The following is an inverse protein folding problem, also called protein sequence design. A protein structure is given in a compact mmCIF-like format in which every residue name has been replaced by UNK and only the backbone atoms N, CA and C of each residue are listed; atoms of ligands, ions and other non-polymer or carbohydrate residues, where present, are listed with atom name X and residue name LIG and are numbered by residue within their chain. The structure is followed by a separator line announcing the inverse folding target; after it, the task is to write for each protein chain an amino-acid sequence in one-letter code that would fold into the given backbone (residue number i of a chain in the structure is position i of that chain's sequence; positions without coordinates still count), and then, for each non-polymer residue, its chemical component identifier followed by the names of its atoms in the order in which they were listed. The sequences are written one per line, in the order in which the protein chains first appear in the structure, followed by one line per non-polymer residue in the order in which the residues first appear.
data_IF_847166798187
#
_entry.id   IF_847166798187
#
_cell.length_a   1.000
_cell.length_b   1.000
_cell.length_c   1.000
_cell.angle_alpha   90.00
_cell.angle_beta   90.00
_cell.angle_gamma   90.00
#
_symmetry.space_group_name_H-M   'P 1'
#
loop_
_entity.id
_entity.type
_entity.pdbx_description
1 polymer ?
#
# COMPACT_ATOMS: atom_id res chain seq x y z
N UNK A 1 -22.62 7.41 -10.37
CA UNK A 1 -21.62 6.31 -9.67
C UNK A 1 -21.10 6.64 -8.55
N UNK A 2 -20.53 5.42 -8.09
CA UNK A 2 -19.39 5.32 -6.77
C UNK A 2 -18.12 5.53 -6.82
N UNK A 3 -17.40 6.53 -7.08
CA UNK A 3 -16.22 6.65 -7.47
C UNK A 3 -15.11 7.08 -6.11
N UNK A 4 -14.32 5.82 -5.54
CA UNK A 4 -13.32 5.55 -4.75
C UNK A 4 -11.81 6.74 -5.34
N UNK A 5 -11.78 7.79 -4.70
CA UNK A 5 -10.13 8.60 -5.07
C UNK A 5 -9.15 7.95 -3.88
N UNK A 6 -8.42 7.36 -4.59
CA UNK A 6 -7.21 7.20 -3.64
C UNK A 6 -5.84 8.10 -3.75
N UNK A 7 -5.99 8.80 -2.98
CA UNK A 7 -4.72 10.21 -2.74
C UNK A 7 -3.33 9.27 -1.64
N UNK A 8 -2.34 9.59 -1.95
CA UNK A 8 -1.34 9.19 -1.54
C UNK A 8 -0.28 10.39 -0.53
N UNK A 9 -0.39 10.57 0.58
CA UNK A 9 0.07 11.65 1.22
C UNK A 9 -0.28 12.98 0.74
N UNK A 10 -1.51 13.33 0.28
CA UNK A 10 -1.65 14.41 0.02
C UNK A 10 -3.13 14.93 0.38
N UNK A 11 -4.37 14.36 -0.21
CA UNK A 11 -5.35 15.17 -0.10
C UNK A 11 -6.10 14.22 0.79
N UNK A 12 -6.80 14.75 2.11
CA UNK A 12 -7.19 16.49 2.10
C UNK A 12 -6.16 16.70 2.89
N UNK A 13 -5.00 16.47 3.47
CA UNK A 13 -4.69 16.82 4.77
C UNK A 13 -2.96 18.00 3.83
N UNK A 14 -2.59 17.63 2.69
CA UNK A 14 -1.49 18.58 2.51
C UNK A 14 -2.14 19.09 1.02
N UNK A 15 -2.16 20.34 1.10
CA UNK A 15 -2.45 21.50 -0.32
C UNK A 15 -0.67 20.63 -1.23
N UNK A 16 -1.25 20.75 -2.82
CA UNK A 16 -0.28 20.46 -3.75
C UNK A 16 -0.81 20.48 -4.74
N UNK A 17 0.11 20.08 -6.26
CA UNK A 17 -0.63 19.80 -7.56
C UNK A 17 -1.58 19.28 -7.45
N UNK A 18 -1.08 17.59 -6.95
CA UNK A 18 -2.17 16.21 -7.00
C UNK A 18 -3.26 16.89 -5.99
N UNK A 19 -3.43 16.83 -4.91
CA UNK A 19 -4.16 17.39 -3.68
C UNK A 19 -4.98 18.48 -4.29
N UNK A 20 -4.78 19.87 -5.29
CA UNK A 20 -5.59 20.68 -5.76
C UNK A 20 -6.01 19.71 -6.59
N UNK A 21 -6.03 19.05 -7.77
CA UNK A 21 -6.35 18.57 -8.90
C UNK A 21 -7.16 17.32 -8.59
N UNK A 22 -6.93 16.54 -7.55
CA UNK A 22 -8.27 16.01 -7.12
C UNK A 22 -9.70 16.78 -6.79
N UNK A 23 -9.19 17.43 -5.90
CA UNK A 23 -10.43 18.41 -5.48
C UNK A 23 -11.26 19.26 -6.60
N UNK A 24 -10.43 19.49 -7.91
CA UNK A 24 -10.84 20.54 -8.74
C UNK A 24 -11.74 19.18 -9.72
N UNK A 25 -11.06 17.79 -9.89
CA UNK A 25 -11.69 17.08 -10.79
C UNK A 25 -13.17 16.65 -9.95
N UNK A 26 -13.19 16.50 -8.72
CA UNK A 26 -14.52 16.05 -7.94
C UNK A 26 -15.23 17.27 -8.11
N UNK A 27 -15.20 18.43 -8.14
CA UNK A 27 -15.62 19.91 -7.77
C UNK A 27 -16.30 19.44 -9.57
N UNK A 28 -15.89 19.67 -10.40
CA UNK A 28 -16.02 19.34 -11.95
C UNK A 28 -16.93 18.63 -12.49
N UNK A 29 -17.13 17.21 -11.78
CA UNK A 29 -17.86 16.30 -11.85
C UNK A 29 -19.11 16.34 -10.89
N UNK A 30 -19.68 17.17 -10.70
CA UNK A 30 -20.78 17.25 -9.38
C UNK A 30 -21.91 16.08 -9.14
N UNK A 31 -22.21 15.42 -10.91
CA UNK A 31 -23.18 14.26 -10.85
C UNK A 31 -22.68 12.76 -10.31
N UNK A 32 -21.78 12.67 -9.83
CA UNK A 32 -20.97 11.53 -9.21
C UNK A 32 -20.56 11.55 -7.25
N UNK A 33 -20.97 10.69 -6.92
CA UNK A 33 -20.52 10.53 -5.48
C UNK A 33 -19.17 9.94 -5.12
N UNK A 34 -18.45 10.97 -4.59
CA UNK A 34 -17.09 10.68 -3.72
C UNK A 34 -16.89 10.34 -3.03
N UNK A 35 -15.81 9.49 -2.38
CA UNK A 35 -15.21 8.67 -1.20
C UNK A 35 -13.67 8.93 -1.72
N UNK A 36 -12.88 9.61 -0.47
CA UNK A 36 -11.45 9.61 -0.94
C UNK A 36 -10.71 8.73 0.29
N UNK A 37 -9.98 7.46 -0.32
CA UNK A 37 -9.55 6.96 0.40
C UNK A 37 -8.09 7.30 0.56
N UNK A 38 -7.61 7.65 2.01
CA UNK A 38 -6.35 8.95 1.88
C UNK A 38 -5.48 7.75 2.61
N UNK A 39 -4.34 7.27 2.02
CA UNK A 39 -3.43 7.15 2.51
C UNK A 39 -2.76 7.59 3.49
N UNK A 40 -1.89 7.37 4.64
CA UNK A 40 -1.22 8.55 5.65
C UNK A 40 -0.11 7.42 6.09
N UNK A 41 0.58 8.23 6.74
CA UNK A 41 1.61 7.82 7.42
C UNK A 41 1.27 7.03 8.51
N UNK A 42 0.88 8.43 9.23
CA UNK A 42 -0.13 7.83 10.57
C UNK A 42 -1.71 7.25 11.14
N UNK A 43 -2.16 6.76 12.20
CA UNK A 43 -3.40 6.57 12.23
C UNK A 43 -4.32 7.88 12.71
N UNK A 44 -3.59 8.74 13.09
CA UNK A 44 -4.07 10.30 13.33
C UNK A 44 -4.13 11.16 12.70
N UNK A 45 -4.76 11.12 11.09
CA UNK A 45 -5.03 12.32 9.95
C UNK A 45 -5.07 13.87 10.37
N UNK A 46 -4.68 14.68 10.25
CA UNK A 46 -4.98 16.42 10.69
C UNK A 46 -5.94 16.59 9.82
N UNK A 47 -6.71 18.08 10.11
CA UNK A 47 -7.46 18.28 9.78
C UNK A 47 -7.31 18.47 8.42
N UNK A 48 -8.81 18.59 7.77
CA UNK A 48 -8.98 18.84 5.96
C UNK A 48 -8.50 20.38 5.76
N UNK A 49 -7.41 20.74 4.72
CA UNK A 49 -6.97 21.77 4.28
C UNK A 49 -7.99 22.25 3.48
N UNK A 50 -8.90 21.73 2.41
CA UNK A 50 -9.84 21.67 1.38
C UNK A 50 -11.03 22.24 2.32
N UNK A 51 -12.13 22.79 1.27
CA UNK A 51 -13.31 23.41 1.53
C UNK A 51 -14.43 22.21 1.05
N UNK A 52 -15.35 22.17 2.01
CA UNK A 52 -16.01 20.63 1.76
C UNK A 52 -16.93 20.43 0.49
N UNK A 53 -17.12 19.50 -0.80
CA UNK A 53 -17.64 19.38 -1.33
C UNK A 53 -19.05 18.56 -1.22
N UNK A 54 -20.62 19.12 -1.78
CA UNK A 54 -21.65 18.34 -1.63
C UNK A 54 -21.71 17.02 -1.98
N UNK A 55 -21.02 16.32 -3.40
CA UNK A 55 -21.08 15.05 -3.61
C UNK A 55 -19.45 14.56 -3.34
N UNK A 56 -18.91 14.93 -1.87
CA UNK A 56 -17.44 14.10 -1.37
C UNK A 56 -18.40 13.73 -0.17
N UNK A 57 -18.89 12.27 -0.12
CA UNK A 57 -19.20 11.77 0.80
C UNK A 57 -18.36 11.41 2.33
N UNK A 58 -17.58 11.10 1.88
CA UNK A 58 -16.64 10.52 3.22
C UNK A 58 -14.78 10.64 3.07
N UNK A 59 -13.97 11.19 3.32
CA UNK A 59 -12.73 10.48 3.74
C UNK A 59 -12.40 9.57 4.43
N UNK A 60 -12.01 8.30 4.27
CA UNK A 60 -11.38 7.14 4.71
C UNK A 60 -9.93 7.16 4.99
N UNK A 61 -9.18 7.02 6.07
CA UNK A 61 -8.37 7.06 6.28
C UNK A 61 -7.45 5.57 6.17
N UNK A 62 -6.76 5.30 5.26
CA UNK A 62 -5.94 4.23 5.11
C UNK A 62 -4.32 4.77 6.00
N UNK A 63 -3.75 3.70 7.09
CA UNK A 63 -2.46 4.45 7.50
C UNK A 63 -1.39 3.39 7.21
N UNK A 64 -0.52 3.37 6.86
CA UNK A 64 0.63 2.68 6.86
C UNK A 64 1.33 1.90 7.71
N UNK A 65 0.47 2.85 9.05
CA UNK A 65 1.18 2.00 10.48
C UNK A 65 0.49 1.69 11.15
N UNK A 66 -0.76 1.16 10.86
CA UNK A 66 -2.41 0.67 11.61
C UNK A 66 -2.18 -0.55 11.68
N UNK A 67 -1.53 -0.59 13.21
CA UNK A 67 -1.49 -1.65 13.76
C UNK A 67 -3.07 -2.84 13.70
N UNK A 68 -2.81 -4.24 13.68
CA UNK A 68 -4.00 -4.74 14.17
C UNK A 68 -4.32 -4.90 15.72
N UNK A 69 -5.12 -4.64 16.29
CA UNK A 69 -5.83 -4.55 17.67
C UNK A 69 -5.63 -6.72 17.81
N UNK A 70 -6.12 -6.98 17.22
CA UNK A 70 -6.36 -8.49 17.50
C UNK A 70 -5.21 -9.54 17.06
N UNK A 71 -4.10 -10.01 17.86
CA UNK A 71 -3.20 -10.76 17.00
C UNK A 71 -4.04 -12.08 16.45
N UNK A 72 -3.87 -12.57 15.55
CA UNK A 72 -3.74 -13.63 14.57
C UNK A 72 -2.40 -14.47 14.65
N UNK A 73 -2.66 -15.71 14.50
CA UNK A 73 -1.76 -16.77 14.12
C UNK A 73 -1.62 -17.00 12.75
N UNK A 74 -0.55 -17.10 12.44
CA UNK A 74 0.31 -17.47 10.49
C UNK A 74 -0.08 -18.69 10.72
N UNK A 75 -1.05 -18.95 9.60
CA UNK A 75 -2.02 -20.33 8.75
C UNK A 75 -1.18 -20.57 7.73
N UNK A 76 0.01 -21.08 6.96
CA UNK A 76 0.26 -20.54 5.42
C UNK A 76 0.29 -22.60 5.23
N UNK A 77 -0.62 -22.57 4.35
CA UNK A 77 0.21 -24.11 3.04
C UNK A 77 1.38 -23.92 2.72
N UNK A 78 1.40 -24.80 1.70
CA UNK A 78 2.64 -25.04 0.95
C UNK A 78 2.67 -23.62 -0.15
N UNK A 79 1.58 -23.77 -0.60
CA UNK A 79 1.16 -22.74 -1.80
C UNK A 79 0.95 -21.09 -1.74
N UNK A 80 0.63 -21.39 -0.13
CA UNK A 80 0.78 -19.68 0.31
C UNK A 80 2.24 -19.14 0.58
N UNK A 81 3.25 -20.64 0.95
CA UNK A 81 4.53 -19.62 0.83
C UNK A 81 5.20 -19.46 -0.77
N UNK A 82 4.61 -20.41 -1.25
CA UNK A 82 4.94 -20.30 -3.03
C UNK A 82 4.47 -18.90 -3.87
N UNK A 83 3.03 -18.38 -3.52
CA UNK A 83 2.89 -17.40 -3.56
C UNK A 83 3.73 -15.88 -3.33
N UNK A 84 3.91 -16.13 -1.95
CA UNK A 84 4.64 -14.82 -0.91
C UNK A 84 6.10 -15.00 -2.00
N UNK A 85 6.74 -16.24 -1.76
CA UNK A 85 8.05 -16.42 -2.39
C UNK A 85 8.35 -15.90 -3.93
N UNK A 86 7.14 -16.27 -4.64
CA UNK A 86 7.25 -15.77 -5.94
C UNK A 86 6.60 -13.83 -6.14
N UNK A 87 5.90 -13.71 -4.96
CA UNK A 87 5.78 -12.31 -5.21
C UNK A 87 6.82 -11.32 -4.90
N UNK A 88 7.42 -11.60 -3.83
CA UNK A 88 9.21 -11.25 -3.53
C UNK A 88 9.97 -11.28 -4.63
N UNK A 89 10.06 -12.03 -5.75
CA UNK A 89 10.79 -11.91 -6.73
C UNK A 89 10.46 -10.65 -7.68
N UNK A 90 9.45 -9.64 -7.57
CA UNK A 90 9.37 -8.71 -8.37
C UNK A 90 9.53 -9.38 -9.90
N UNK A 91 9.78 -10.07 -10.46
CA UNK A 91 9.75 -10.78 -12.10
C UNK A 91 8.15 -10.52 -12.62
N UNK A 92 7.50 -10.74 -11.87
CA UNK A 92 6.01 -11.47 -12.72
C UNK A 92 5.04 -11.29 -12.01
N UNK A 93 3.44 -10.48 -12.29
CA UNK A 93 3.00 -10.52 -11.41
C UNK A 93 2.26 -11.62 -10.85
N UNK A 94 1.82 -11.40 -9.59
CA UNK A 94 1.62 -12.47 -8.65
C UNK A 94 0.22 -11.92 -8.05
N UNK A 95 -1.09 -12.05 -9.08
CA UNK A 95 -2.38 -11.45 -8.15
C UNK A 95 -3.35 -12.32 -7.03
N UNK A 96 -2.89 -13.29 -6.85
CA UNK A 96 -3.15 -14.16 -5.75
C UNK A 96 -2.75 -13.77 -4.09
N UNK A 97 -1.00 -13.22 -4.50
CA UNK A 97 -0.59 -13.12 -3.72
C UNK A 97 -1.33 -11.72 -2.35
N UNK A 98 -1.60 -10.84 -3.04
CA UNK A 98 -2.43 -9.99 -3.20
C UNK A 98 -4.13 -9.89 -1.76
N UNK A 99 -4.50 -10.80 -2.41
CA UNK A 99 -6.04 -11.87 -1.57
C UNK A 99 -4.96 -12.43 -0.48
N UNK A 100 -3.64 -13.10 -0.48
CA UNK A 100 -3.50 -13.99 0.65
C UNK A 100 -2.96 -12.41 1.70
N UNK A 101 -1.75 -11.88 1.47
CA UNK A 101 -1.62 -10.30 2.04
C UNK A 101 -2.71 -9.98 2.79
N UNK A 102 -3.78 -9.80 2.22
CA UNK A 102 -4.84 -8.64 2.84
C UNK A 102 -5.98 -9.85 3.70
N UNK A 103 -5.31 -11.37 3.72
CA UNK A 103 -6.26 -12.49 4.43
C UNK A 103 -5.61 -12.40 6.03
N UNK A 104 -6.21 -12.41 6.63
CA UNK A 104 -5.75 -12.14 8.22
C UNK A 104 -6.25 -14.03 8.84
N UNK A 105 -6.46 -14.23 8.09
CA UNK A 105 -7.43 -15.86 8.71
C UNK A 105 -6.22 -16.70 8.28
N UNK A 106 -5.62 -16.40 7.04
CA UNK A 106 -4.41 -17.26 6.84
C UNK A 106 -2.63 -16.56 7.12
N UNK A 107 -2.66 -15.47 6.54
CA UNK A 107 -1.77 -15.01 6.83
C UNK A 107 -0.97 -14.32 8.26
N UNK A 108 -2.03 -14.29 9.14
CA UNK A 108 -1.99 -13.91 10.72
C UNK A 108 -2.28 -12.07 10.34
N UNK A 109 -1.83 -11.41 11.28
CA UNK A 109 -2.01 -10.09 11.31
C UNK A 109 -0.92 -9.70 10.75
N UNK A 110 -0.59 -8.53 10.59
CA UNK A 110 0.75 -7.81 9.72
C UNK A 110 2.05 -8.26 10.78
N UNK A 111 1.81 -7.54 11.66
CA UNK A 111 3.17 -7.98 13.27
C UNK A 111 3.51 -8.95 13.48
N UNK A 112 2.31 -9.93 13.78
CA UNK A 112 2.58 -11.30 14.20
C UNK A 112 3.30 -12.15 12.74
N UNK A 113 2.58 -11.87 11.50
CA UNK A 113 3.60 -12.33 10.41
C UNK A 113 4.83 -12.58 10.17
N UNK A 114 5.41 -10.83 10.51
CA UNK A 114 6.83 -10.28 10.49
C UNK A 114 7.44 -10.72 11.55
N UNK A 115 6.89 -11.35 12.30
CA UNK A 115 7.48 -11.57 13.56
C UNK A 115 7.70 -12.66 13.77
N UNK A 116 7.15 -13.14 12.52
CA UNK A 116 7.25 -15.26 12.73
C UNK A 116 8.46 -16.12 11.82
N UNK A 117 8.66 -17.02 12.71
CA UNK A 117 9.34 -18.17 11.88
C UNK A 117 9.45 -18.44 10.44
N UNK A 118 8.34 -18.27 10.04
CA UNK A 118 7.23 -17.97 8.42
C UNK A 118 8.52 -16.90 7.65
N UNK A 119 8.20 -16.02 8.42
CA UNK A 119 8.48 -14.93 7.37
C UNK A 119 9.94 -14.82 7.52
N UNK A 120 11.09 -15.02 8.51
CA UNK A 120 12.01 -15.77 8.67
C UNK A 120 12.74 -16.56 7.44
N UNK A 121 12.04 -17.80 7.62
CA UNK A 121 12.58 -19.17 6.84
C UNK A 121 12.42 -18.28 5.46
N UNK A 122 11.15 -17.97 4.91
CA UNK A 122 11.24 -16.91 3.57
C UNK A 122 12.18 -16.74 2.83
N UNK A 123 12.63 -15.56 3.92
CA UNK A 123 13.61 -14.05 3.63
C UNK A 123 15.10 -14.48 4.04
N UNK A 124 14.98 -15.70 4.58
CA UNK A 124 16.42 -16.70 4.40
C UNK A 124 16.50 -17.35 3.45
N UNK A 125 15.38 -17.99 2.70
CA UNK A 125 15.63 -18.72 1.03
C UNK A 125 15.52 -18.09 0.32
N UNK A 126 14.97 -16.39 0.18
CA UNK A 126 15.04 -15.90 -1.01
C UNK A 126 16.89 -14.95 -0.53
N UNK A 127 17.57 -14.69 0.42
CA UNK A 127 18.57 -13.96 0.56
C UNK A 127 20.09 -15.21 0.07
N UNK A 128 19.39 -16.66 0.17
CA UNK A 128 20.42 -17.96 -0.69
C UNK A 128 20.58 -17.72 -1.93
N UNK A 129 19.15 -17.67 -2.63
CA UNK A 129 18.31 -17.03 -3.58
C UNK A 129 19.38 -16.15 -4.54
N UNK A 130 19.28 -15.18 -3.87
CA UNK A 130 20.31 -13.95 -4.60
C UNK A 130 21.24 -13.55 -4.64
N UNK A 131 22.04 -14.62 -4.00
CA UNK A 131 23.23 -14.38 -3.79
C UNK A 131 23.83 -13.15 -3.38
N UNK A 132 22.84 -12.13 -2.39
CA UNK A 132 23.86 -10.94 -2.37
C UNK A 132 24.92 -10.43 -1.37
N UNK A 133 25.76 -9.73 -1.61
CA UNK A 133 26.91 -9.78 -0.89
C UNK A 133 26.89 -8.79 0.27
N UNK A 134 25.58 -8.49 0.67
CA UNK A 134 25.16 -7.62 1.72
C UNK A 134 25.11 -8.30 3.02
N UNK A 135 25.35 -7.96 4.10
CA UNK A 135 25.04 -8.49 5.87
C UNK A 135 23.57 -9.17 5.62
N UNK A 136 23.56 -10.18 5.74
CA UNK A 136 22.14 -10.88 6.22
C UNK A 136 21.42 -10.14 7.08
N UNK A 137 21.34 -9.83 8.13
CA UNK A 137 20.49 -8.63 9.26
C UNK A 137 20.14 -7.22 8.43
N UNK A 138 21.21 -6.89 7.88
CA UNK A 138 20.45 -5.50 6.70
C UNK A 138 19.77 -6.22 5.81
N UNK A 139 19.36 -6.88 5.00
CA UNK A 139 19.04 -7.60 3.86
C UNK A 139 17.30 -7.91 4.97
N UNK A 140 17.37 -8.44 6.15
CA UNK A 140 16.31 -8.47 6.77
C UNK A 140 15.25 -7.55 6.93
N UNK A 141 16.15 -6.67 7.77
CA UNK A 141 15.63 -5.77 7.97
C UNK A 141 14.96 -4.81 6.87
N UNK A 142 15.91 -4.80 5.94
CA UNK A 142 15.07 -4.30 4.70
C UNK A 142 13.70 -4.83 4.39
N UNK A 143 13.89 -5.74 4.06
CA UNK A 143 12.69 -6.53 3.83
C UNK A 143 11.28 -6.56 4.45
N UNK A 144 12.09 -6.51 5.77
CA UNK A 144 10.76 -6.47 6.81
C UNK A 144 10.11 -5.39 6.84
N UNK A 145 11.04 -4.06 6.73
CA UNK A 145 10.67 -2.81 6.26
C UNK A 145 9.57 -2.55 5.16
N UNK A 146 10.26 -3.16 4.51
CA UNK A 146 9.71 -2.49 3.04
C UNK A 146 8.14 -3.27 3.38
N UNK A 147 8.23 -4.56 3.39
CA UNK A 147 6.63 -4.87 3.64
C UNK A 147 6.05 -4.93 5.08
N UNK A 148 5.82 -3.73 5.88
CA UNK A 148 5.30 -3.33 7.04
C UNK A 148 4.56 -2.10 7.00
N UNK A 149 4.64 -1.55 5.93
CA UNK A 149 3.73 -0.63 5.34
C UNK A 149 2.42 -1.06 4.46
N UNK A 150 3.09 -2.51 3.51
CA UNK A 150 2.42 -2.91 2.51
C UNK A 150 1.38 -3.88 3.48
N UNK A 151 1.44 -4.29 4.50
CA UNK A 151 0.44 -5.69 4.90
C UNK A 151 -0.24 -4.45 5.50
N UNK A 152 0.31 -3.11 6.45
CA UNK A 152 -0.69 -2.91 7.46
C UNK A 152 -1.56 -2.12 6.61
N UNK A 153 -1.68 -2.06 5.41
CA UNK A 153 -2.43 -0.90 4.41
C UNK A 153 -3.31 -2.31 3.61
N UNK A 154 -2.76 -3.08 3.37
CA UNK A 154 -3.69 -4.40 2.71
C UNK A 154 -4.54 -5.05 3.52
N UNK A 155 -4.32 -4.89 5.20
CA UNK A 155 -5.35 -5.52 6.02
C UNK A 155 -6.33 -4.95 6.89
N UNK A 156 -6.54 -3.30 5.94
CA UNK A 156 -7.50 -2.76 6.88
C UNK A 156 -8.84 -2.43 6.11
N UNK A 157 -9.84 -2.48 6.82
CA UNK A 157 -11.31 -2.71 6.30
C UNK A 157 -11.75 -2.36 5.07
N UNK A 158 -11.76 -2.94 3.72
CA UNK A 158 -12.29 -2.00 2.92
C UNK A 158 -13.56 -1.50 3.30
N UNK A 159 -14.42 -0.23 2.32
CA UNK A 159 -15.64 -0.03 2.51
C UNK A 159 -16.89 -0.78 1.28
N UNK A 160 -17.57 -0.82 1.68
CA UNK A 160 -18.75 -2.04 0.79
C UNK A 160 -18.73 -1.90 -0.59
N UNK A 161 -18.68 -0.90 -1.43
CA UNK A 161 -18.64 -0.92 -2.54
C UNK A 161 -18.27 0.32 -3.27
N UNK A 162 -17.62 0.14 -4.94
CA UNK A 162 -17.35 1.93 -5.72
C UNK A 162 -17.69 0.58 -6.88
N UNK A 163 -18.28 1.77 -7.77
CA UNK A 163 -18.05 1.53 -9.44
C UNK A 163 -16.61 1.32 -9.88
N UNK A 164 -16.11 2.53 -9.50
CA UNK A 164 -14.35 3.07 -10.13
C UNK A 164 -13.66 3.08 -8.68
N UNK A 165 -12.62 3.08 -8.82
CA UNK A 165 -11.73 3.36 -8.12
C UNK A 165 -10.62 4.20 -9.00
N UNK A 166 -9.90 5.34 -8.45
CA UNK A 166 -8.86 6.01 -9.45
C UNK A 166 -7.79 6.19 -8.28
N UNK A 167 -6.72 5.48 -8.25
CA UNK A 167 -5.38 5.92 -7.80
C UNK A 167 -4.42 6.89 -8.54
N UNK A 168 -4.25 8.00 -7.77
CA UNK A 168 -3.30 9.06 -8.38
C UNK A 168 -1.46 8.33 -8.72
N UNK A 169 -1.58 7.65 -8.42
CA UNK A 169 -0.28 7.09 -8.20
C UNK A 169 -0.30 5.83 -8.32
N UNK A 170 1.41 5.33 -8.77
CA UNK A 170 1.36 3.77 -8.63
C UNK A 170 1.67 2.76 -7.46
N UNK A 171 2.22 3.50 -6.78
CA UNK A 171 2.54 3.23 -5.28
C UNK A 171 1.99 2.58 -4.27
N UNK A 172 1.38 2.97 -3.21
CA UNK A 172 0.58 2.50 -1.83
C UNK A 172 -0.71 2.75 -2.65
N UNK A 173 -1.07 3.91 -3.54
CA UNK A 173 -2.35 3.96 -3.92
C UNK A 173 -2.82 3.20 -4.55
N UNK A 174 -1.67 2.68 -5.82
CA UNK A 174 -1.85 1.87 -6.84
C UNK A 174 -2.20 0.19 -6.33
N UNK A 175 -1.35 -0.45 -5.16
CA UNK A 175 -1.64 -1.55 -4.44
C UNK A 175 -2.68 -1.46 -4.06
N UNK A 176 -3.60 -0.27 -3.16
CA UNK A 176 -4.82 -0.41 -2.49
C UNK A 176 -5.67 -0.56 -3.31
N UNK A 177 -5.80 0.32 -4.93
CA UNK A 177 -6.42 0.24 -5.86
C UNK A 177 -6.65 -1.63 -6.43
N UNK A 178 -5.53 -1.63 -6.40
CA UNK A 178 -5.66 -3.35 -6.95
C UNK A 178 -6.53 -4.36 -6.11
N UNK A 179 -6.17 -3.79 -4.83
CA UNK A 179 -7.15 -4.93 -3.58
C UNK A 179 -8.39 -4.60 -3.81
N UNK A 180 -8.95 -2.98 -4.29
CA UNK A 180 -10.51 -2.98 -3.90
C UNK A 180 -10.82 -3.73 -5.30
N UNK A 181 -9.84 -3.50 -6.38
CA UNK A 181 -10.67 -4.20 -7.53
C UNK A 181 -11.21 -5.48 -7.32
N UNK A 182 -9.72 -6.42 -6.71
CA UNK A 182 -9.82 -8.21 -6.50
C UNK A 182 -11.40 -7.92 -5.86
N UNK A 183 -11.22 -7.44 -4.36
CA UNK A 183 -12.42 -7.68 -3.18
C UNK A 183 -13.61 -7.77 -3.99
N UNK A 184 -14.02 -6.41 -5.04
CA UNK A 184 -15.37 -5.60 -5.08
C UNK A 184 -15.75 -5.59 -6.53
N UNK A 185 -14.85 -5.80 -7.94
CA UNK A 185 -14.97 -6.45 -9.11
C UNK A 185 -14.72 -4.43 -10.04
N UNK A 186 -14.35 -3.96 -8.94
CA UNK A 186 -14.31 -1.94 -9.50
C UNK A 186 -13.48 -2.17 -10.20
N UNK A 187 -14.17 -0.99 -11.66
CA UNK A 187 -13.13 -0.73 -12.69
C UNK A 187 -12.09 0.48 -12.15
N UNK A 188 -11.04 -0.05 -12.53
CA UNK A 188 -9.82 0.58 -11.81
C UNK A 188 -9.33 2.02 -13.05
N UNK A 189 -9.36 2.47 -12.65
CA UNK A 189 -8.09 3.78 -13.32
C UNK A 189 -6.73 4.46 -12.49
N UNK A 190 -5.73 4.23 -13.08
CA UNK A 190 -4.79 5.02 -12.58
C UNK A 190 -3.72 5.93 -13.54
N UNK A 191 -3.80 6.79 -12.87
CA UNK A 191 -2.69 8.37 -13.36
C UNK A 191 -1.98 8.29 -12.67
N UNK A 192 -0.70 8.95 -13.53
CA UNK A 192 0.53 9.05 -12.78
C UNK A 192 1.34 10.37 -12.75
N UNK A 193 1.48 11.06 -12.32
CA UNK A 193 2.26 12.25 -12.19
C UNK A 193 3.68 12.51 -13.10
N UNK A 194 4.19 11.70 -13.60
CA UNK A 194 5.43 11.21 -14.15
C UNK A 194 6.22 11.38 -13.50
N UNK A 195 6.47 12.21 -12.04
CA UNK A 195 7.99 12.15 -11.10
C UNK A 195 7.40 11.41 -10.01
N UNK A 196 6.67 10.89 -9.50
CA UNK A 196 6.25 9.59 -8.44
C UNK A 196 7.77 8.99 -8.55
N UNK A 197 8.35 8.41 -9.20
CA UNK A 197 9.47 7.22 -8.99
C UNK A 197 10.96 7.97 -8.82
N UNK A 198 10.77 9.21 -9.44
CA UNK A 198 11.88 10.20 -9.08
C UNK A 198 11.69 10.59 -7.73
N UNK A 199 10.37 10.88 -7.01
CA UNK A 199 10.65 11.43 -5.81
C UNK A 199 10.92 10.12 -4.88
N UNK A 200 10.30 9.04 -5.05
CA UNK A 200 10.77 8.10 -4.31
C UNK A 200 12.49 7.58 -4.53
N UNK A 201 12.88 7.70 -5.33
CA UNK A 201 14.49 7.62 -5.72
C UNK A 201 15.27 8.46 -4.87
N UNK A 202 14.84 9.70 -4.79
CA UNK A 202 15.40 11.17 -4.71
C UNK A 202 15.25 10.68 -2.59
N UNK A 203 14.29 10.02 -2.10
CA UNK A 203 13.74 9.75 -1.23
C UNK A 203 14.88 8.90 -0.10
N UNK A 204 15.05 7.83 -1.17
CA UNK A 204 15.66 6.64 -0.96
C UNK A 204 17.17 7.14 -0.81
N UNK A 205 17.60 8.12 -1.70
CA UNK A 205 18.88 8.37 -1.72
C UNK A 205 18.90 9.57 -0.68
N UNK A 206 18.28 10.01 0.06
CA UNK A 206 18.20 11.02 0.90
C UNK A 206 18.11 10.17 2.36
N UNK A 207 17.76 8.79 2.29
CA UNK A 207 17.26 7.85 3.51
C UNK A 207 19.06 7.71 4.26
N UNK A 208 19.22 8.50 5.73
CA UNK A 208 20.22 8.35 6.38
C UNK A 208 20.34 6.57 7.09
N UNK A 209 18.86 5.56 7.07
CA UNK A 209 18.78 4.61 7.74
C UNK A 209 19.22 4.17 6.54
N UNK A 210 19.24 3.75 5.45
CA UNK A 210 19.53 2.62 4.30
C UNK A 210 21.18 2.79 4.05
N UNK A 211 21.46 1.60 4.02
CA UNK A 211 22.75 1.46 3.73
C UNK A 211 22.91 1.05 2.40
N UNK A 212 24.74 2.04 1.68
CA UNK A 212 24.60 2.49 0.76
C UNK A 212 24.55 1.46 -0.79
N UNK A 213 25.12 -0.18 0.16
CA UNK A 213 24.39 -1.16 -0.86
C UNK A 213 22.89 -1.46 -1.21
N UNK A 214 21.92 -0.29 -0.86
CA UNK A 214 20.61 -0.59 -1.54
C UNK A 214 19.87 0.91 -1.95
N UNK A 215 20.97 1.84 -1.79
CA UNK A 215 20.82 3.36 -2.66
C UNK A 215 21.12 2.87 -4.46
N UNK A 216 20.13 3.55 -5.13
CA UNK A 216 20.30 3.11 -6.70
C UNK A 216 21.65 4.47 -6.88
N UNK A 217 22.40 3.52 -7.51
CA UNK A 217 23.83 4.28 -7.94
C UNK A 217 23.79 5.07 -9.23
#
# INVERSE_FOLDING_TARGET
MKIAMIAEGCYPYVTGGVASWIHQLMAAIPAHDFTVLAVTADDTPPASRFPPLANLSAVVNFSLTCRSVQKRPVRLQAADRDLISQWLTFTDPVPAALDLFADPTRLGDADTFLASPVFYDLITARYQADRQSVDFLAYYWSWRNLLTPVLHLLQQPLPDRYDTVHATATGYGGLLAARVKRATGARMIITEHGIYAREREEDILQADWLGAAFKPQ
#
